data_IF_465533199971
#
_entry.id   IF_465533199971
#
_cell.length_a   1.000
_cell.length_b   1.000
_cell.length_c   1.000
_cell.angle_alpha   90.00
_cell.angle_beta   90.00
_cell.angle_gamma   90.00
#
_symmetry.space_group_name_H-M   'P 1'
#
loop_
_entity.id
_entity.type
_entity.pdbx_description
1 polymer ?
#
# COMPACT_ATOMS: atom_id res chain seq x y z
N UNK A 1 -1.15 -9.87 -41.80
CA UNK A 1 -0.35 -10.89 -40.70
C UNK A 1 0.67 -9.96 -39.65
N UNK A 2 0.31 -8.75 -39.03
CA UNK A 2 1.45 -8.18 -37.99
C UNK A 2 1.19 -7.70 -37.02
N UNK A 3 -0.23 -7.81 -36.24
CA UNK A 3 -1.35 -6.98 -35.94
C UNK A 3 -0.53 -7.83 -34.04
N UNK A 4 -0.16 -9.04 -33.89
CA UNK A 4 0.18 -9.69 -32.81
C UNK A 4 1.98 -9.45 -31.81
N UNK A 5 2.49 -8.72 -33.23
CA UNK A 5 3.94 -8.14 -32.73
C UNK A 5 4.19 -7.06 -32.50
N UNK A 6 3.07 -6.05 -32.95
CA UNK A 6 2.66 -4.57 -32.42
C UNK A 6 2.30 -4.52 -31.08
N UNK A 7 1.28 -5.75 -30.60
CA UNK A 7 0.71 -5.71 -28.96
C UNK A 7 2.13 -5.99 -28.23
N UNK A 8 3.00 -6.68 -28.65
CA UNK A 8 3.93 -7.52 -27.39
C UNK A 8 4.97 -6.15 -27.82
N UNK A 9 5.19 -5.95 -28.61
CA UNK A 9 6.27 -4.64 -28.67
C UNK A 9 5.31 -3.17 -27.96
N UNK A 10 4.41 -2.91 -28.06
CA UNK A 10 3.66 -2.13 -27.06
C UNK A 10 3.86 -2.73 -25.55
N UNK A 11 3.48 -3.80 -25.04
CA UNK A 11 3.60 -4.03 -23.85
C UNK A 11 4.98 -4.21 -23.41
N UNK A 12 5.89 -4.37 -23.97
CA UNK A 12 7.39 -4.55 -23.42
C UNK A 12 7.92 -3.04 -23.51
N UNK A 13 7.58 -1.94 -24.33
CA UNK A 13 8.11 -0.64 -24.05
C UNK A 13 7.70 0.31 -22.77
N UNK A 14 6.45 -0.42 -21.98
CA UNK A 14 5.64 0.23 -21.12
C UNK A 14 6.74 -0.40 -19.80
N UNK A 15 7.09 -1.81 -20.04
CA UNK A 15 8.27 -2.16 -19.13
C UNK A 15 9.27 -1.79 -18.81
N UNK A 16 9.73 -0.68 -19.41
CA UNK A 16 11.44 -0.34 -19.57
C UNK A 16 10.89 0.57 -18.67
N UNK A 17 12.21 0.08 -17.54
CA UNK A 17 12.89 1.36 -16.71
C UNK A 17 13.29 2.79 -16.72
N UNK A 18 12.11 3.70 -16.47
CA UNK A 18 12.57 5.42 -16.95
C UNK A 18 13.79 5.54 -15.85
N UNK A 19 14.29 6.32 -16.15
CA UNK A 19 15.44 7.50 -15.75
C UNK A 19 14.51 7.81 -13.83
N UNK A 20 13.13 8.26 -14.25
CA UNK A 20 12.54 9.18 -13.22
C UNK A 20 12.68 7.90 -11.87
N UNK A 21 12.05 6.62 -12.19
CA UNK A 21 11.81 5.55 -11.65
C UNK A 21 13.26 4.87 -10.49
N UNK A 22 14.32 4.90 -11.39
CA UNK A 22 15.26 4.51 -10.60
C UNK A 22 15.73 5.84 -9.74
N UNK A 23 15.58 6.89 -10.34
CA UNK A 23 15.62 7.98 -9.49
C UNK A 23 14.71 8.46 -8.13
N UNK A 24 13.60 7.72 -8.16
CA UNK A 24 13.05 7.52 -7.08
C UNK A 24 13.24 6.42 -6.02
N UNK A 25 13.68 5.34 -6.47
CA UNK A 25 14.03 4.30 -5.24
C UNK A 25 15.55 4.77 -4.94
N UNK A 26 16.33 5.51 -5.75
CA UNK A 26 17.22 6.25 -5.01
C UNK A 26 17.20 7.07 -4.00
N UNK A 27 16.41 7.92 -3.97
CA UNK A 27 15.90 8.92 -3.26
C UNK A 27 15.50 8.29 -1.75
N UNK A 28 14.33 7.27 -2.41
CA UNK A 28 13.80 6.88 -1.32
C UNK A 28 15.00 6.08 -0.17
N UNK A 29 15.93 5.38 -0.83
CA UNK A 29 17.33 5.09 -0.20
C UNK A 29 18.53 5.92 0.07
N UNK A 30 18.15 7.30 -0.60
CA UNK A 30 19.05 8.18 0.21
C UNK A 30 18.27 8.87 1.50
N UNK A 31 17.02 9.23 1.53
CA UNK A 31 16.14 9.43 2.45
C UNK A 31 16.48 8.70 3.82
N UNK A 32 17.09 7.14 3.95
CA UNK A 32 17.17 6.54 4.80
C UNK A 32 18.57 6.66 5.46
N UNK A 33 19.57 7.43 4.74
CA UNK A 33 20.63 8.29 4.78
C UNK A 33 20.76 9.32 5.77
N UNK A 34 20.24 10.07 5.39
CA UNK A 34 20.03 11.86 5.38
C UNK A 34 18.79 12.03 6.11
N UNK A 35 18.08 11.17 6.91
CA UNK A 35 17.52 11.57 8.02
C UNK A 35 17.28 10.04 8.98
N UNK A 36 18.86 9.91 9.82
CA UNK A 36 18.75 9.20 10.59
C UNK A 36 17.94 8.70 12.07
N UNK A 37 16.90 9.56 12.10
CA UNK A 37 16.40 10.15 13.04
C UNK A 37 15.26 9.62 13.06
N UNK A 38 14.49 9.51 11.63
CA UNK A 38 13.25 9.62 11.13
C UNK A 38 13.04 7.55 10.69
N UNK A 39 13.80 6.90 10.93
CA UNK A 39 14.19 5.64 10.71
C UNK A 39 12.19 4.91 11.14
N UNK A 40 11.49 5.06 12.60
CA UNK A 40 10.84 4.76 12.70
C UNK A 40 9.44 5.27 11.85
N UNK A 41 9.36 6.47 11.38
CA UNK A 41 8.09 6.82 10.72
C UNK A 41 8.36 6.34 9.56
N UNK A 42 9.58 6.32 8.86
CA UNK A 42 9.91 5.84 7.47
C UNK A 42 9.43 4.13 7.53
N UNK A 43 9.27 3.81 8.32
CA UNK A 43 9.59 2.52 8.59
C UNK A 43 7.92 2.26 8.34
N UNK A 44 7.05 2.86 8.77
CA UNK A 44 5.60 3.11 8.71
C UNK A 44 5.50 3.58 7.27
N UNK A 45 5.56 4.58 7.03
CA UNK A 45 5.30 4.62 5.59
C UNK A 45 5.47 3.63 4.60
N UNK A 46 6.69 2.92 4.24
CA UNK A 46 7.38 1.80 3.79
C UNK A 46 6.26 0.28 3.88
N UNK A 47 5.66 0.26 5.31
CA UNK A 47 4.33 -0.76 5.47
C UNK A 47 3.45 -0.28 4.98
N UNK A 48 2.74 1.15 5.32
CA UNK A 48 1.69 1.68 4.45
C UNK A 48 1.79 1.18 3.20
N UNK A 49 2.52 1.69 2.52
CA UNK A 49 3.04 1.70 0.90
C UNK A 49 2.55 0.44 0.45
N UNK A 50 3.48 -0.20 0.93
CA UNK A 50 3.05 -2.09 0.92
C UNK A 50 1.42 -2.64 1.21
N UNK A 51 1.20 -2.19 2.02
CA UNK A 51 -0.54 -2.71 2.26
C UNK A 51 -1.13 -1.76 1.42
N UNK A 52 -1.05 0.05 0.88
CA UNK A 52 -1.56 0.13 -0.01
C UNK A 52 -1.74 -0.80 -1.54
N UNK A 53 -0.46 -0.76 -1.79
CA UNK A 53 0.13 -1.48 -3.08
C UNK A 53 -0.86 -3.04 -3.16
N UNK A 54 -0.97 -3.58 -1.89
CA UNK A 54 -1.89 -5.00 -1.64
C UNK A 54 -3.24 -4.59 -2.23
N UNK A 55 -3.61 -3.49 -2.09
CA UNK A 55 -5.19 -3.43 -2.02
C UNK A 55 -5.37 -2.90 -3.34
N UNK A 56 -4.35 -1.77 -4.00
CA UNK A 56 -4.14 -1.66 -5.68
C UNK A 56 -4.56 -2.62 -6.34
N UNK A 57 -3.79 -3.20 -6.30
CA UNK A 57 -3.75 -4.61 -7.11
C UNK A 57 -4.79 -5.31 -7.32
N UNK A 58 -6.02 -5.32 -6.71
CA UNK A 58 -7.23 -5.86 -6.56
C UNK A 58 -8.30 -4.44 -7.39
N UNK A 59 -8.31 -3.65 -6.33
CA UNK A 59 -9.05 -2.27 -6.93
C UNK A 59 -8.20 -1.52 -7.89
N UNK A 60 -6.90 -1.30 -8.16
CA UNK A 60 -6.89 -0.24 -9.17
C UNK A 60 -6.82 -1.28 -10.47
N UNK A 61 -6.43 -2.35 -10.46
CA UNK A 61 -6.56 -3.19 -11.72
C UNK A 61 -7.74 -4.37 -11.77
N UNK A 62 -8.39 -4.94 -10.76
CA UNK A 62 -9.10 -5.62 -10.90
C UNK A 62 -10.55 -4.68 -10.80
N UNK A 63 -10.85 -4.06 -10.09
CA UNK A 63 -12.45 -3.19 -9.85
C UNK A 63 -12.69 -3.59 -8.63
N UNK A 64 -11.68 -4.62 -7.63
CA UNK A 64 -12.71 -5.14 -6.51
C UNK A 64 -12.72 -4.29 -5.61
N UNK A 65 -13.72 -3.68 -5.17
CA UNK A 65 -13.41 -2.99 -3.76
C UNK A 65 -13.52 -3.61 -2.67
N UNK A 66 -12.50 -3.49 -1.52
CA UNK A 66 -12.42 -4.13 -0.59
C UNK A 66 -12.14 -3.11 0.54
N UNK A 67 -13.53 -3.28 2.11
CA UNK A 67 -13.20 -2.95 3.27
C UNK A 67 -12.58 -3.69 3.95
N UNK A 68 -12.46 -5.11 3.80
CA UNK A 68 -12.19 -5.81 4.64
C UNK A 68 -10.59 -6.79 4.66
N UNK A 69 -9.56 -5.39 4.00
CA UNK A 69 -8.61 -5.96 3.45
C UNK A 69 -7.68 -5.95 4.87
N UNK A 70 -7.84 -5.26 6.03
CA UNK A 70 -7.05 -5.29 7.22
C UNK A 70 -7.43 -6.61 7.37
N UNK A 71 -8.50 -7.68 7.39
CA UNK A 71 -7.67 -9.09 7.55
C UNK A 71 -6.76 -9.89 7.12
N UNK A 72 -6.03 -9.73 6.13
CA UNK A 72 -5.27 -10.03 5.69
C UNK A 72 -3.90 -9.93 6.27
N UNK A 73 -3.71 -8.36 6.35
CA UNK A 73 -2.88 -7.74 7.38
C UNK A 73 -2.97 -8.39 8.64
N UNK A 74 -3.95 -8.25 9.27
CA UNK A 74 -3.61 -9.17 10.46
C UNK A 74 -3.45 -10.65 10.84
N UNK A 75 -3.98 -11.53 9.70
CA UNK A 75 -3.65 -12.77 9.68
C UNK A 75 -2.26 -12.90 9.85
N UNK A 76 -1.43 -12.15 8.84
CA UNK A 76 0.38 -11.98 8.22
C UNK A 76 0.87 -11.65 9.87
N UNK A 77 0.37 -10.12 10.59
CA UNK A 77 1.03 -9.86 11.54
C UNK A 77 0.85 -10.90 13.01
N UNK A 78 -0.31 -11.19 12.97
CA UNK A 78 -0.09 -12.97 13.80
C UNK A 78 0.20 -13.93 13.44
N UNK A 79 0.49 -14.43 12.38
CA UNK A 79 0.97 -15.38 11.75
C UNK A 79 2.35 -15.27 11.99
N UNK A 80 3.19 -14.21 11.88
CA UNK A 80 4.27 -14.15 12.47
C UNK A 80 4.80 -13.76 13.67
N UNK A 81 3.80 -12.95 14.73
CA UNK A 81 3.84 -13.27 16.02
C UNK A 81 3.79 -14.45 16.53
N UNK A 82 3.36 -15.08 16.47
CA UNK A 82 2.91 -16.62 16.54
C UNK A 82 4.35 -17.60 16.66
N UNK A 83 4.59 -17.34 15.23
CA UNK A 83 5.74 -17.94 14.76
C UNK A 83 7.08 -17.76 15.56
N UNK A 84 6.83 -16.51 15.72
CA UNK A 84 8.22 -15.96 16.36
C UNK A 84 8.08 -16.34 18.47
N UNK A 85 7.06 -16.21 18.76
CA UNK A 85 6.51 -16.28 20.33
C UNK A 85 6.68 -17.55 21.21
N UNK A 86 6.35 -18.67 19.45
CA UNK A 86 6.25 -20.08 20.17
C UNK A 86 7.64 -20.55 19.89
N UNK A 87 8.73 -19.80 19.36
CA UNK A 87 10.22 -19.92 19.03
C UNK A 87 10.15 -21.27 17.58
N UNK A 88 8.94 -21.00 16.62
CA UNK A 88 8.79 -22.23 15.66
C UNK A 88 9.72 -21.76 14.46
N UNK A 89 9.71 -20.17 14.02
CA UNK A 89 10.55 -19.78 13.17
C UNK A 89 10.96 -18.48 13.98
N UNK A 90 11.85 -18.03 14.68
CA UNK A 90 12.35 -17.36 15.09
C UNK A 90 13.46 -16.39 13.70
N UNK A 91 13.55 -16.61 12.31
CA UNK A 91 14.22 -16.00 11.11
C UNK A 91 13.37 -15.33 10.74
N UNK A 92 13.38 -13.70 10.95
CA UNK A 92 12.30 -12.71 10.39
C UNK A 92 12.14 -12.75 8.87
N UNK A 93 13.07 -13.33 7.95
CA UNK A 93 12.33 -13.73 6.53
C UNK A 93 12.00 -15.08 6.10
N UNK A 94 11.86 -16.01 6.60
CA UNK A 94 10.75 -16.88 6.86
C UNK A 94 9.88 -16.73 7.93
N UNK A 95 9.79 -16.20 9.01
CA UNK A 95 8.54 -16.07 9.30
C UNK A 95 7.47 -14.77 8.09
N UNK A 96 8.30 -14.36 7.65
CA UNK A 96 7.56 -12.75 6.47
C UNK A 96 6.99 -14.13 5.24
N UNK A 97 7.90 -14.77 5.39
CA UNK A 97 7.10 -15.87 3.66
C UNK A 97 6.15 -16.44 4.01
N UNK A 98 5.97 -17.13 5.43
CA UNK A 98 5.13 -18.19 6.05
C UNK A 98 3.67 -17.21 6.29
N UNK A 99 3.63 -16.26 7.18
CA UNK A 99 2.82 -15.36 7.16
C UNK A 99 2.22 -14.73 6.51
N UNK A 100 2.94 -14.62 5.31
CA UNK A 100 2.64 -14.12 3.71
C UNK A 100 1.80 -15.13 3.09
N UNK A 101 2.34 -16.59 3.03
CA UNK A 101 1.23 -17.59 2.66
C UNK A 101 0.21 -17.55 3.43
N UNK A 102 -0.16 -17.45 4.80
CA UNK A 102 -1.21 -17.92 5.75
C UNK A 102 -2.32 -17.03 5.20
N UNK A 103 -1.74 -15.83 5.01
CA UNK A 103 -2.70 -14.81 4.69
C UNK A 103 -3.29 -14.80 3.54
N UNK A 104 -2.19 -15.80 2.32
CA UNK A 104 -2.71 -15.77 0.61
C UNK A 104 -3.84 -17.37 0.74
N UNK A 105 -3.93 -18.51 2.00
CA UNK A 105 -4.59 -19.30 2.11
C UNK A 105 -5.78 -18.96 2.54
N UNK A 106 -6.57 -18.06 3.47
CA UNK A 106 -7.27 -17.11 3.63
C UNK A 106 -7.72 -16.44 2.58
N UNK A 107 -7.01 -15.77 1.83
CA UNK A 107 -7.46 -14.79 0.59
C UNK A 107 -8.10 -15.81 -0.37
N UNK A 108 -7.29 -17.39 -0.83
CA UNK A 108 -7.74 -17.86 -1.45
C UNK A 108 -9.28 -18.12 -1.29
N UNK A 109 -9.37 -18.49 -0.10
CA UNK A 109 -10.65 -19.60 0.93
C UNK A 109 -11.81 -18.23 0.69
N UNK A 110 -11.45 -17.08 0.76
CA UNK A 110 -12.97 -16.19 0.73
C UNK A 110 -12.82 -15.21 -0.50
N UNK A 111 -12.04 -15.98 -1.01
CA UNK A 111 -12.17 -15.90 -2.74
C UNK A 111 -13.33 -15.69 -3.50
N UNK A 112 -13.85 -17.00 -3.20
CA UNK A 112 -14.91 -18.03 -3.58
C UNK A 112 -16.46 -17.00 -3.22
N UNK A 113 -16.04 -16.51 -2.16
CA UNK A 113 -17.32 -15.61 -1.54
C UNK A 113 -17.36 -14.29 -2.12
N UNK A 114 -16.35 -13.65 -1.93
CA UNK A 114 -16.42 -12.32 -2.60
C UNK A 114 -16.51 -11.92 -4.28
N UNK A 115 -15.89 -13.03 -5.21
CA UNK A 115 -16.08 -12.70 -6.37
C UNK A 115 -17.70 -12.96 -7.02
N UNK A 116 -18.25 -13.59 -5.77
CA UNK A 116 -19.97 -14.14 -5.95
C UNK A 116 -20.80 -12.85 -6.34
N UNK A 117 -20.46 -11.98 -5.20
CA UNK A 117 -20.81 -10.61 -5.05
C UNK A 117 -20.71 -9.39 -5.98
N UNK A 118 -21.32 -8.82 -6.25
CA UNK A 118 -22.08 -6.99 -6.86
C UNK A 118 -21.35 -6.09 -6.09
N UNK A 119 -20.84 -4.98 -6.53
CA UNK A 119 -19.84 -3.98 -5.48
C UNK A 119 -20.66 -4.03 -4.46
N UNK A 120 -21.50 -3.80 -3.82
CA UNK A 120 -22.02 -3.57 -2.41
C UNK A 120 -21.98 -4.93 -2.03
N UNK A 121 -22.34 -5.85 -2.28
CA UNK A 121 -22.33 -7.40 -1.50
C UNK A 121 -20.97 -7.41 -1.50
N UNK A 122 -19.90 -7.18 -2.35
CA UNK A 122 -18.75 -7.15 -1.85
C UNK A 122 -17.89 -7.01 -1.05
N UNK A 123 -18.51 -5.55 -0.66
CA UNK A 123 -17.99 -4.51 0.43
C UNK A 123 -18.77 -5.24 1.82
N UNK A 124 -19.76 -5.30 2.02
CA UNK A 124 -20.21 -6.45 3.12
C UNK A 124 -20.20 -7.49 3.30
N UNK A 125 -19.47 -8.57 2.23
CA UNK A 125 -18.74 -9.87 2.38
C UNK A 125 -17.45 -9.64 3.22
N UNK A 126 -16.71 -8.39 2.44
CA UNK A 126 -15.17 -8.42 2.96
C UNK A 126 -15.37 -7.96 4.12
N UNK A 127 -16.29 -6.74 4.33
CA UNK A 127 -16.38 -6.17 6.38
C UNK A 127 -16.38 -7.46 6.89
N UNK A 128 -17.59 -8.37 6.96
CA UNK A 128 -18.00 -9.35 7.84
C UNK A 128 -17.23 -10.16 7.86
N UNK A 129 -15.89 -10.47 6.82
CA UNK A 129 -14.87 -11.27 7.25
C UNK A 129 -13.84 -10.85 7.89
N UNK A 130 -13.42 -9.30 8.12
CA UNK A 130 -12.75 -8.81 8.89
C UNK A 130 -13.25 -8.89 10.21
N UNK A 131 -14.33 -8.32 10.29
CA UNK A 131 -14.76 -8.38 11.39
C UNK A 131 -15.45 -10.06 12.04
N UNK A 132 -15.27 -11.12 11.69
CA UNK A 132 -15.51 -12.43 11.99
C UNK A 132 -13.89 -12.53 12.41
N UNK A 133 -12.78 -12.44 11.65
CA UNK A 133 -11.60 -12.36 12.29
C UNK A 133 -11.24 -12.28 13.30
N UNK A 134 -11.55 -10.64 13.41
CA UNK A 134 -11.25 -9.67 14.95
C UNK A 134 -12.06 -10.96 15.68
N UNK A 135 -13.19 -10.61 15.98
CA UNK A 135 -13.72 -11.73 16.70
C UNK A 135 -13.72 -12.90 17.29
N UNK A 136 -12.65 -13.65 15.93
CA UNK A 136 -12.68 -15.09 16.55
C UNK A 136 -10.87 -14.81 17.40
N UNK A 137 -10.06 -13.67 16.82
CA UNK A 137 -8.85 -13.51 17.46
C UNK A 137 -8.90 -13.06 18.84
N UNK A 138 -10.35 -12.33 19.04
CA UNK A 138 -10.80 -11.70 20.58
C UNK A 138 -11.22 -12.90 21.39
N UNK A 139 -11.87 -13.98 20.66
CA UNK A 139 -12.57 -15.11 21.90
C UNK A 139 -11.20 -15.94 21.95
N UNK A 140 -10.17 -16.16 20.85
CA UNK A 140 -9.14 -17.31 21.42
C UNK A 140 -8.05 -16.91 21.84
N UNK A 141 -8.47 -15.99 22.81
CA UNK A 141 -7.27 -14.98 23.81
C UNK A 141 -6.35 -16.04 24.65
N UNK A 142 -6.74 -16.67 24.50
CA UNK A 142 -4.92 -17.88 25.04
C UNK A 142 -4.01 -18.32 23.65
N UNK A 143 -4.37 -17.95 22.52
CA UNK A 143 -3.53 -18.19 21.58
C UNK A 143 -3.09 -16.75 21.13
N UNK A 144 -4.21 -16.00 21.05
CA UNK A 144 -4.01 -14.69 20.42
C UNK A 144 -3.50 -13.16 21.51
N UNK A 145 -3.47 -13.73 22.76
CA UNK A 145 -3.44 -12.58 23.79
C UNK A 145 -5.09 -11.64 24.02
N UNK A 146 -5.66 -11.98 23.40
CA UNK A 146 -7.18 -11.19 23.66
C UNK A 146 -7.01 -9.98 23.04
N UNK A 147 -7.40 -8.88 24.12
CA UNK A 147 -7.66 -7.57 23.99
C UNK A 147 -5.98 -7.24 24.25
N UNK A 148 -4.91 -7.70 25.18
CA UNK A 148 -3.86 -7.10 25.02
C UNK A 148 -3.18 -7.44 23.97
N UNK A 149 -3.34 -8.15 23.19
CA UNK A 149 -2.87 -8.65 21.96
C UNK A 149 -1.63 -9.97 22.38
N UNK A 150 -0.22 -9.84 21.49
CA UNK A 150 0.84 -10.82 21.00
C UNK A 150 1.80 -9.42 21.91
N UNK A 151 2.43 -9.99 23.11
CA UNK A 151 3.47 -9.07 23.47
C UNK A 151 4.98 -10.02 23.76
N UNK A 152 5.79 -8.91 23.60
CA UNK A 152 7.19 -9.73 23.98
C UNK A 152 7.90 -10.34 22.94
N UNK A 153 7.45 -10.13 21.14
CA UNK A 153 7.80 -10.90 20.17
C UNK A 153 8.76 -10.72 20.23
N UNK A 154 10.29 -11.68 20.48
CA UNK A 154 11.48 -11.30 20.02
C UNK A 154 12.24 -12.06 18.73
N UNK A 155 12.62 -11.17 17.54
CA UNK A 155 12.72 -12.04 16.63
C UNK A 155 14.32 -12.00 16.15
N UNK A 156 14.49 -13.04 16.12
CA UNK A 156 16.39 -13.31 15.62
C UNK A 156 16.99 -11.94 14.66
N UNK A 157 18.30 -12.01 14.65
CA UNK A 157 18.80 -11.27 13.92
C UNK A 157 18.62 -11.90 12.33
N UNK A 158 18.40 -11.28 11.20
CA UNK A 158 18.44 -11.08 9.97
C UNK A 158 19.69 -12.02 9.63
N UNK A 159 19.23 -13.39 8.92
CA UNK A 159 20.33 -14.36 8.60
C UNK A 159 21.33 -14.44 9.79
N UNK A 160 21.04 -14.29 11.04
CA UNK A 160 21.80 -14.64 11.97
C UNK A 160 22.94 -13.74 11.82
N UNK A 161 22.97 -12.47 11.20
CA UNK A 161 23.93 -11.22 12.04
C UNK A 161 23.58 -9.98 12.04
N UNK A 162 21.93 -9.94 11.49
CA UNK A 162 22.36 -7.97 11.94
C UNK A 162 20.58 -8.08 12.56
N UNK A 163 20.85 -7.84 13.06
CA UNK A 163 19.89 -7.27 14.92
C UNK A 163 19.06 -6.56 14.64
N UNK A 164 17.73 -6.42 15.05
CA UNK A 164 16.61 -5.44 15.32
C UNK A 164 17.18 -4.42 15.96
N UNK A 165 17.56 -2.93 15.55
CA UNK A 165 17.80 -1.76 16.56
C UNK A 165 16.48 -1.31 16.84
N UNK A 166 17.30 -0.60 18.14
CA UNK A 166 16.02 -0.04 19.00
C UNK A 166 15.81 1.74 17.95
N UNK A 167 17.03 2.06 17.71
CA UNK A 167 16.49 3.20 16.21
C UNK A 167 15.59 3.03 14.87
N UNK A 168 15.77 1.71 14.93
CA UNK A 168 14.41 0.92 13.63
C UNK A 168 15.44 1.30 12.28
N UNK A 169 16.54 1.40 12.31
CA UNK A 169 17.42 1.51 11.25
C UNK A 169 17.45 0.05 10.02
N UNK A 170 17.41 -0.72 11.35
CA UNK A 170 17.45 -2.37 10.27
C UNK A 170 16.41 -2.22 10.18
N UNK A 171 14.80 -2.21 10.52
CA UNK A 171 13.63 -2.43 10.31
C UNK A 171 13.42 -1.46 9.20
N UNK A 172 13.79 -0.36 8.76
CA UNK A 172 13.82 0.64 7.69
C UNK A 172 14.33 0.10 6.23
N UNK A 173 15.67 -0.39 6.48
CA UNK A 173 16.42 -1.21 5.25
C UNK A 173 15.70 -2.22 4.93
N UNK A 174 15.24 -3.22 5.71
CA UNK A 174 14.65 -4.27 5.58
C UNK A 174 13.35 -4.33 4.74
N UNK A 175 12.38 -3.39 5.37
CA UNK A 175 11.08 -3.20 5.02
C UNK A 175 11.39 -2.74 3.84
N UNK A 176 12.39 -1.70 2.85
CA UNK A 176 13.08 -0.66 1.87
C UNK A 176 12.75 -2.53 1.23
N UNK A 177 13.87 -3.18 1.25
CA UNK A 177 14.53 -4.35 0.38
C UNK A 177 13.05 -5.12 0.24
N UNK A 178 12.21 -5.48 1.15
CA UNK A 178 10.66 -6.29 1.23
C UNK A 178 9.96 -5.50 0.23
N UNK A 179 9.82 -4.09 0.28
CA UNK A 179 8.73 -3.49 -0.95
C UNK A 179 9.17 -3.28 -2.03
N UNK A 180 10.44 -3.48 -2.22
CA UNK A 180 11.27 -3.26 -3.41
C UNK A 180 11.16 -4.52 -4.22
N UNK A 181 11.44 -5.74 -3.59
CA UNK A 181 11.43 -7.04 -4.61
C UNK A 181 9.89 -7.25 -4.70
N UNK A 182 8.79 -6.84 -3.59
CA UNK A 182 7.10 -7.37 -3.55
C UNK A 182 6.74 -5.99 -4.71
N UNK A 183 7.53 -4.94 -4.80
CA UNK A 183 7.14 -4.11 -6.09
C UNK A 183 7.53 -4.38 -8.04
N UNK A 184 8.84 -5.05 -7.66
CA UNK A 184 9.36 -5.72 -8.86
C UNK A 184 8.58 -6.74 -9.45
N UNK A 185 8.16 -7.56 -8.43
CA UNK A 185 7.43 -8.67 -9.07
C UNK A 185 5.79 -7.98 -8.77
N UNK A 186 5.22 -7.28 -8.33
CA UNK A 186 3.76 -6.37 -8.68
C UNK A 186 3.51 -5.93 -9.80
N UNK A 187 4.87 -4.90 -10.47
CA UNK A 187 5.47 -4.65 -11.80
C UNK A 187 5.32 -5.65 -12.99
N UNK A 188 5.97 -6.76 -13.04
CA UNK A 188 6.33 -8.07 -13.65
C UNK A 188 4.43 -8.67 -14.03
N UNK A 189 3.55 -8.75 -12.54
CA UNK A 189 2.30 -9.48 -13.07
C UNK A 189 1.23 -8.00 -13.69
N UNK A 190 1.56 -6.88 -13.52
CA UNK A 190 0.81 -6.30 -13.91
C UNK A 190 0.95 -5.78 -15.64
N UNK A 191 2.35 -5.82 -16.37
CA UNK A 191 2.37 -5.85 -17.35
C UNK A 191 2.92 -7.01 -18.07
N UNK A 192 2.10 -8.04 -17.36
CA UNK A 192 1.95 -9.40 -18.24
C UNK A 192 0.37 -9.43 -18.52
N UNK A 193 0.44 -10.00 -19.37
CA UNK A 193 -0.66 -10.59 -20.36
C UNK A 193 -1.87 -10.90 -19.23
N UNK A 194 -2.00 -11.22 -17.60
CA UNK A 194 -2.17 -11.70 -16.36
C UNK A 194 -2.73 -10.03 -16.28
N UNK A 195 -2.16 -9.08 -16.13
CA UNK A 195 -2.81 -7.65 -16.03
C UNK A 195 -3.19 -6.83 -17.17
N UNK A 196 -3.13 -7.11 -18.23
CA UNK A 196 -3.81 -6.95 -19.39
C UNK A 196 -5.40 -7.05 -19.25
N UNK A 197 -5.58 -8.63 -18.68
CA UNK A 197 -6.95 -8.92 -18.84
C UNK A 197 -7.92 -8.99 -17.52
N UNK A 198 -6.49 -8.43 -16.42
CA UNK A 198 -7.37 -7.64 -15.33
C UNK A 198 -8.14 -6.71 -16.06
N UNK A 199 -7.07 -5.72 -16.32
CA UNK A 199 -7.86 -4.30 -16.55
C UNK A 199 -8.59 -4.20 -17.95
N UNK A 200 -9.17 -5.57 -18.61
CA UNK A 200 -10.14 -5.55 -19.56
C UNK A 200 -11.16 -5.97 -18.62
N UNK A 201 -11.29 -7.16 -17.61
CA UNK A 201 -12.42 -6.97 -16.93
C UNK A 201 -12.73 -6.02 -15.93
N UNK A 202 -11.92 -5.47 -15.36
CA UNK A 202 -12.46 -3.76 -14.62
C UNK A 202 -12.97 -3.05 -15.46
N UNK A 203 -12.75 -2.77 -16.97
CA UNK A 203 -13.76 -2.38 -17.77
C UNK A 203 -14.82 -3.09 -18.28
N UNK A 204 -15.03 -3.76 -18.35
CA UNK A 204 -16.34 -4.87 -18.78
C UNK A 204 -16.18 -6.11 -18.85
N UNK A 205 -16.43 -7.10 -17.78
CA UNK A 205 -16.31 -8.20 -17.35
C UNK A 205 -17.24 -9.34 -18.23
N UNK A 206 -18.20 -8.73 -18.76
CA UNK A 206 -19.21 -9.62 -19.58
C UNK A 206 -18.28 -9.25 -21.20
N UNK A 207 -18.00 -7.92 -21.64
CA UNK A 207 -16.76 -8.33 -22.80
C UNK A 207 -15.60 -9.65 -22.76
N UNK A 208 -15.25 -9.40 -21.43
CA UNK A 208 -13.78 -10.04 -21.30
C UNK A 208 -14.22 -11.41 -21.31
N UNK A 209 -15.29 -11.58 -20.71
CA UNK A 209 -15.90 -13.35 -21.14
C UNK A 209 -16.23 -13.41 -22.33
N UNK A 210 -16.72 -12.64 -23.34
CA UNK A 210 -17.47 -13.15 -24.37
C UNK A 210 -15.86 -12.61 -25.39
N UNK A 211 -14.52 -12.46 -25.03
CA UNK A 211 -13.38 -13.10 -25.83
C UNK A 211 -12.48 -14.19 -25.29
N UNK A 212 -13.26 -14.92 -23.92
CA UNK A 212 -12.38 -15.86 -23.64
C UNK A 212 -11.52 -15.69 -22.14
N UNK A 213 -11.92 -14.91 -21.95
CA UNK A 213 -10.30 -14.31 -20.77
C UNK A 213 -11.92 -15.45 -19.61
N UNK A 214 -11.10 -15.90 -18.38
CA UNK A 214 -11.74 -17.10 -17.78
C UNK A 214 -11.57 -15.64 -16.26
N UNK A 215 -12.85 -15.06 -16.29
CA UNK A 215 -13.04 -13.56 -15.40
C UNK A 215 -12.70 -14.34 -13.95
N UNK A 216 -13.04 -15.24 -13.63
CA UNK A 216 -13.31 -15.49 -12.29
C UNK A 216 -12.11 -16.06 -11.40
N UNK A 217 -11.19 -16.84 -12.33
CA UNK A 217 -9.94 -17.76 -12.21
C UNK A 217 -9.12 -16.60 -11.86
N UNK A 218 -9.16 -15.31 -12.79
CA UNK A 218 -8.19 -13.94 -12.76
C UNK A 218 -8.72 -13.08 -11.63
N UNK A 219 -9.58 -13.06 -11.47
CA UNK A 219 -10.07 -12.23 -10.13
C UNK A 219 -9.63 -13.00 -8.73
N UNK A 220 -9.94 -14.18 -8.83
CA UNK A 220 -9.34 -15.64 -7.95
C UNK A 220 -7.65 -14.87 -7.64
N UNK A 221 -7.28 -15.45 -8.63
CA UNK A 221 -5.54 -15.38 -8.50
C UNK A 221 -5.18 -13.72 -8.20
N UNK A 222 -5.91 -12.88 -8.78
CA UNK A 222 -5.24 -11.24 -8.13
C UNK A 222 -5.57 -11.21 -6.71
N UNK A 223 -6.90 -11.53 -6.45
CA UNK A 223 -7.45 -11.62 -4.77
C UNK A 223 -6.31 -12.27 -3.78
N UNK A 224 -6.26 -13.64 -4.18
CA UNK A 224 -5.22 -14.51 -3.37
C UNK A 224 -3.73 -13.51 -3.47
N UNK A 225 -3.51 -12.98 -4.84
CA UNK A 225 -1.83 -12.50 -4.48
C UNK A 225 -1.88 -11.32 -3.63
N UNK A 226 -3.03 -10.24 -3.58
CA UNK A 226 -3.36 -9.16 -2.80
C UNK A 226 -3.03 -9.28 -1.16
N UNK A 227 -3.72 -10.57 -0.89
CA UNK A 227 -3.54 -11.10 0.25
C UNK A 227 -2.11 -11.78 0.73
N UNK A 228 -0.92 -12.10 0.16
CA UNK A 228 -0.11 -12.12 0.40
C UNK A 228 0.95 -11.20 0.63
N UNK A 229 0.46 -9.88 -0.43
CA UNK A 229 1.31 -8.71 0.02
C UNK A 229 0.58 -8.07 1.40
N UNK A 230 -0.35 -8.04 1.48
CA UNK A 230 -1.08 -7.92 2.75
C UNK A 230 -0.84 -8.74 4.01
N UNK A 231 -0.51 -9.77 4.08
CA UNK A 231 -0.18 -10.50 5.07
C UNK A 231 1.46 -10.27 5.22
N UNK A 232 2.50 -9.72 4.27
CA UNK A 232 3.25 -9.30 4.25
C UNK A 232 3.81 -8.71 5.16
N UNK A 233 3.03 -7.12 4.63
CA UNK A 233 3.03 -5.94 5.22
C UNK A 233 2.40 -6.34 6.60
N UNK A 234 1.43 -7.01 7.03
CA UNK A 234 1.11 -7.36 8.63
C UNK A 234 2.50 -8.13 9.48
N UNK A 235 2.97 -8.93 8.70
CA UNK A 235 4.20 -9.35 9.12
C UNK A 235 5.24 -8.73 9.91
N UNK A 236 5.82 -7.64 8.67
CA UNK A 236 6.60 -6.61 8.58
C UNK A 236 6.24 -5.58 9.61
N UNK A 237 4.56 -5.52 10.22
CA UNK A 237 4.24 -4.77 11.31
C UNK A 237 4.94 -5.35 12.54
N UNK A 238 4.76 -6.49 12.63
CA UNK A 238 4.39 -7.04 13.80
C UNK A 238 6.54 -7.36 14.36
N UNK A 239 7.30 -7.49 13.14
CA UNK A 239 8.27 -8.09 13.44
C UNK A 239 9.06 -6.58 13.58
N UNK A 240 8.72 -5.04 13.23
CA UNK A 240 9.28 -3.88 13.56
C UNK A 240 8.80 -3.32 14.59
N UNK A 241 7.53 -3.84 15.32
CA UNK A 241 7.20 -3.50 16.68
C UNK A 241 7.33 -4.30 17.59
N UNK A 242 7.33 -5.48 17.41
CA UNK A 242 7.45 -6.36 18.37
C UNK A 242 5.68 -6.53 19.13
N UNK A 243 4.98 -6.27 18.70
CA UNK A 243 3.68 -6.18 18.87
C UNK A 243 2.65 -6.68 17.97
N UNK A 244 1.58 -7.27 18.36
CA UNK A 244 0.58 -8.08 17.46
C UNK A 244 -0.72 -7.67 18.48
N UNK A 245 -1.83 -6.67 18.18
CA UNK A 245 -2.78 -6.12 18.85
C UNK A 245 -4.15 -6.73 18.03
N UNK A 246 -5.45 -6.43 18.43
CA UNK A 246 -6.48 -6.52 17.34
C UNK A 246 -6.84 -5.44 16.57
N UNK A 247 -6.15 -4.68 17.11
CA UNK A 247 -6.40 -3.31 16.05
C UNK A 247 -5.85 -3.57 14.53
N UNK A 248 -4.95 -4.62 14.46
CA UNK A 248 -4.51 -4.76 12.74
C UNK A 248 -5.80 -5.29 12.43
N UNK A 249 -6.48 -5.60 12.87
CA UNK A 249 -7.94 -6.31 12.12
C UNK A 249 -8.81 -5.22 12.23
N UNK A 250 -9.19 -3.91 12.55
CA UNK A 250 -10.05 -3.25 13.05
C UNK A 250 -10.17 -2.28 11.48
N UNK A 251 -11.21 -2.12 11.46
CA UNK A 251 -11.99 -1.40 9.83
C UNK A 251 -11.51 0.07 9.35
N UNK A 252 -11.26 0.53 10.45
CA UNK A 252 -10.38 2.03 10.61
C UNK A 252 -8.96 1.34 9.49
N UNK A 253 -8.27 0.68 9.35
CA UNK A 253 -6.89 0.64 9.18
C UNK A 253 -7.10 -0.03 7.55
N UNK A 254 -8.69 -0.58 7.30
CA UNK A 254 -8.99 -0.68 5.66
C UNK A 254 -9.88 0.69 5.18
N UNK A 255 -9.94 1.85 5.81
CA UNK A 255 -10.49 2.38 5.46
C UNK A 255 -9.13 3.61 4.86
N UNK A 256 -8.29 3.27 5.85
CA UNK A 256 -6.97 4.39 5.63
C UNK A 256 -6.48 3.92 4.42
N UNK A 257 -6.36 2.45 4.07
CA UNK A 257 -5.62 2.07 2.59
C UNK A 257 -7.12 2.74 1.87
N UNK A 258 -7.73 3.09 1.68
CA UNK A 258 -8.63 3.65 0.93
C UNK A 258 -8.53 5.05 0.89
N UNK A 259 -8.68 5.53 1.81
CA UNK A 259 -7.92 7.38 1.87
C UNK A 259 -6.16 7.41 1.57
N UNK A 260 -5.20 6.31 1.46
CA UNK A 260 -3.80 6.35 0.32
C UNK A 260 -4.23 6.05 -1.02
N UNK A 261 -5.11 5.08 -1.18
CA UNK A 261 -5.10 5.42 -2.50
C UNK A 261 -6.28 6.28 -3.92
N UNK A 262 -6.97 6.98 -2.80
CA UNK A 262 -8.02 7.79 -3.34
C UNK A 262 -7.03 9.22 -3.53
N UNK A 263 -5.78 9.42 -2.38
CA UNK A 263 -4.51 10.52 -2.63
C UNK A 263 -3.42 10.08 -3.27
N UNK A 264 -3.47 9.04 -3.43
CA UNK A 264 -2.08 8.56 -4.43
C UNK A 264 -2.46 8.04 -5.62
N UNK A 265 -3.64 7.57 -6.07
CA UNK A 265 -4.14 7.26 -7.24
C UNK A 265 -4.52 6.18 -7.66
N UNK A 266 -5.69 5.23 -7.80
CA UNK A 266 -5.65 3.68 -8.30
C UNK A 266 -5.39 3.33 -9.50
N UNK A 267 -5.04 1.98 -9.75
CA UNK A 267 -4.17 1.57 -11.44
C UNK A 267 -2.93 2.29 -11.65
N UNK A 268 -2.34 2.92 -10.65
CA UNK A 268 -1.02 3.24 -10.48
C UNK A 268 0.31 2.68 -9.52
N UNK A 269 1.13 1.49 -9.79
CA UNK A 269 1.90 0.86 -8.83
C UNK A 269 2.12 2.01 -7.37
N UNK A 270 3.00 2.77 -8.46
CA UNK A 270 3.54 4.49 -7.45
C UNK A 270 2.67 4.90 -6.66
N UNK A 271 0.83 5.09 -7.24
CA UNK A 271 0.34 5.79 -6.54
C UNK A 271 0.07 5.31 -5.11
N UNK A 272 0.01 4.16 -4.22
CA UNK A 272 0.23 3.53 -2.93
C UNK A 272 1.14 4.27 -2.61
N UNK A 273 2.41 4.28 -3.05
CA UNK A 273 3.61 4.33 -2.43
C UNK A 273 3.50 6.00 -2.05
N UNK A 274 3.32 6.86 -3.24
CA UNK A 274 3.11 8.40 -3.25
C UNK A 274 1.80 8.52 -2.14
N UNK A 275 1.32 8.03 -2.18
CA UNK A 275 0.01 8.11 -0.95
C UNK A 275 -0.17 7.64 0.45
N UNK A 276 0.69 6.68 0.65
CA UNK A 276 0.88 6.48 2.21
C UNK A 276 2.21 7.34 2.19
N UNK A 277 3.20 8.28 1.65
CA UNK A 277 3.93 9.36 1.90
C UNK A 277 3.03 10.79 2.38
N UNK A 278 2.25 11.11 1.25
CA UNK A 278 1.38 12.04 1.50
C UNK A 278 0.60 11.63 2.42
N UNK A 279 -0.18 10.28 3.03
CA UNK A 279 -0.84 10.46 4.12
C UNK A 279 -0.70 10.61 5.47
N UNK A 280 0.71 9.94 5.39
CA UNK A 280 1.57 10.01 7.20
C UNK A 280 2.00 11.08 6.84
N UNK A 281 2.65 11.72 6.29
CA UNK A 281 2.72 13.52 6.60
C UNK A 281 2.00 14.39 6.67
N UNK A 282 0.81 13.97 6.08
CA UNK A 282 -1.02 15.14 6.56
C UNK A 282 -1.51 14.23 8.24
N UNK A 283 -1.11 12.79 8.07
CA UNK A 283 -1.73 12.00 9.61
C UNK A 283 -0.49 13.14 10.73
N UNK A 284 0.83 13.06 10.64
CA UNK A 284 1.75 13.68 11.45
C UNK A 284 1.18 14.96 11.75
N UNK A 285 1.23 16.12 10.29
CA UNK A 285 0.93 16.91 10.62
C UNK A 285 -0.42 17.64 11.73
N UNK A 286 -1.86 16.89 11.31
CA UNK A 286 -3.12 17.08 12.13
C UNK A 286 -2.77 16.69 13.41
N UNK A 287 -1.74 15.93 13.56
CA UNK A 287 -2.13 15.03 15.14
C UNK A 287 -1.19 16.18 16.13
N UNK A 288 0.00 16.87 15.50
CA UNK A 288 0.73 17.93 16.10
C UNK A 288 -0.43 19.06 16.42
N UNK A 289 -1.00 19.41 15.71
CA UNK A 289 -2.07 20.73 15.76
C UNK A 289 -3.21 20.36 16.27
N UNK A 290 -3.96 19.56 16.10
CA UNK A 290 -4.80 18.69 16.95
C UNK A 290 -5.35 17.49 17.17
N UNK A 291 -4.31 16.79 18.27
CA UNK A 291 -3.81 15.60 18.38
C UNK A 291 -5.69 14.69 18.59
N UNK A 292 -6.56 15.20 19.37
CA UNK A 292 -8.03 14.46 18.79
C UNK A 292 -8.42 14.25 17.93
N UNK A 293 -8.73 15.39 16.76
CA UNK A 293 -9.38 15.80 15.72
C UNK A 293 -8.74 15.63 14.27
N UNK A 294 -7.06 14.80 14.58
CA UNK A 294 -6.81 14.80 13.15
C UNK A 294 -7.34 13.48 12.25
N UNK A 295 -8.15 13.00 12.51
CA UNK A 295 -9.06 12.39 11.69
C UNK A 295 -10.32 12.85 10.83
N UNK A 296 -10.81 13.65 11.41
CA UNK A 296 -11.76 14.77 10.78
C UNK A 296 -10.59 15.55 9.85
N UNK A 297 -9.46 15.96 10.05
CA UNK A 297 -9.29 16.95 8.62
C UNK A 297 -8.64 16.24 7.70
N UNK A 298 -8.45 15.02 8.21
CA UNK A 298 -8.12 13.53 6.94
C UNK A 298 -9.60 13.59 6.03
N UNK A 299 -10.22 13.22 6.76
CA UNK A 299 -11.73 13.49 6.28
C UNK A 299 -12.07 14.57 5.47
N UNK A 300 -11.94 15.77 5.89
CA UNK A 300 -12.40 17.02 5.38
C UNK A 300 -11.20 17.15 3.99
N UNK A 301 -10.09 16.75 3.82
CA UNK A 301 -9.17 16.65 2.75
C UNK A 301 -9.01 15.89 1.74
N UNK A 302 -9.90 14.60 2.40
CA UNK A 302 -10.45 13.82 1.46
C UNK A 302 -11.80 14.22 0.49
N UNK A 303 -12.40 14.73 1.21
CA UNK A 303 -14.00 14.76 0.77
C UNK A 303 -13.76 16.58 -0.10
N UNK A 304 -12.46 17.04 0.25
CA UNK A 304 -12.54 18.40 -0.78
C UNK A 304 -11.36 17.40 -2.34
N UNK A 305 -10.54 16.54 -2.00
CA UNK A 305 -10.10 16.03 -3.27
C UNK A 305 -11.18 15.02 -4.25
N UNK A 306 -12.01 15.11 -3.54
CA UNK A 306 -13.35 14.30 -3.83
C UNK A 306 -14.42 14.79 -5.09
N UNK A 307 -14.37 16.29 -4.29
CA UNK A 307 -15.44 17.36 -4.66
C UNK A 307 -14.53 18.22 -6.16
N UNK A 308 -12.87 18.08 -5.93
CA UNK A 308 -12.23 19.19 -6.78
C UNK A 308 -11.97 18.18 -7.91
N UNK A 309 -12.10 17.08 -7.77
CA UNK A 309 -11.41 15.99 -8.76
C UNK A 309 -10.09 15.68 -9.14
N UNK A 310 -9.51 14.72 -8.80
CA UNK A 310 -8.05 14.96 -9.48
C UNK A 310 -7.43 15.24 -10.49
N UNK A 311 -8.17 15.08 -11.26
CA UNK A 311 -7.53 16.42 -12.64
C UNK A 311 -7.92 17.65 -12.53
N UNK A 312 -8.71 18.11 -11.81
CA UNK A 312 -7.87 19.73 -11.50
C UNK A 312 -7.29 19.60 -10.79
N UNK A 313 -6.83 18.56 -9.49
CA UNK A 313 -5.65 19.21 -8.60
C UNK A 313 -4.43 19.11 -9.12
N UNK A 314 -4.63 18.11 -10.06
CA UNK A 314 -3.86 17.56 -10.40
C UNK A 314 -3.11 18.87 -11.84
N UNK A 315 -3.61 19.49 -12.08
CA UNK A 315 -3.49 21.32 -12.38
C UNK A 315 -3.03 22.24 -12.16
N UNK A 316 -3.37 22.35 -11.07
CA UNK A 316 -3.54 23.49 -9.94
C UNK A 316 -2.34 23.13 -8.96
N UNK A 317 -1.44 21.91 -8.73
CA UNK A 317 -0.14 21.29 -8.81
C UNK A 317 1.01 21.73 -9.64
N UNK A 318 0.23 21.56 -10.73
CA UNK A 318 1.40 21.75 -11.92
C UNK A 318 1.49 23.52 -12.79
N UNK A 319 0.45 24.32 -12.50
CA UNK A 319 0.29 25.09 -12.50
C UNK A 319 0.64 26.70 -11.46
N UNK A 320 0.42 25.73 -10.05
CA UNK A 320 0.65 26.96 -9.07
C UNK A 320 1.81 27.11 -8.47
N UNK A 321 3.61 26.82 -9.46
CA UNK A 321 4.92 27.13 -9.38
C UNK A 321 4.72 27.94 -10.57
N UNK A 322 4.59 28.08 -11.80
CA UNK A 322 4.32 28.53 -13.03
C UNK A 322 3.96 30.05 -12.11
N UNK A 323 2.66 30.59 -11.58
CA UNK A 323 2.09 31.87 -11.12
C UNK A 323 2.97 32.28 -10.04
N UNK A 324 4.28 31.39 -9.08
CA UNK A 324 4.68 32.03 -8.62
C UNK A 324 6.14 32.47 -9.15
N UNK A 325 5.91 31.61 -9.97
CA UNK A 325 7.72 32.37 -10.88
C UNK A 325 7.24 33.48 -11.74
N UNK A 326 5.95 33.65 -12.39
CA UNK A 326 5.44 34.85 -12.94
C UNK A 326 5.44 36.44 -11.87
N UNK A 327 4.99 35.78 -10.36
CA UNK A 327 4.91 37.16 -9.59
C UNK A 327 5.98 37.13 -9.29
N UNK A 328 7.41 36.54 -9.12
CA UNK A 328 9.02 36.64 -8.76
C UNK A 328 9.39 37.62 -10.06
N UNK A 329 8.96 36.85 -11.08
CA UNK A 329 9.97 37.51 -12.39
C UNK A 329 8.93 39.13 -12.61
N UNK A 330 7.77 39.30 -12.26
CA UNK A 330 6.89 40.65 -12.44
C UNK A 330 7.40 41.70 -10.99
N UNK A 331 7.74 41.40 -9.89
CA UNK A 331 8.47 42.23 -9.53
C UNK A 331 9.83 42.70 -9.66
N UNK A 332 10.42 41.78 -10.18
CA UNK A 332 11.78 42.25 -10.37
C UNK A 332 11.94 43.45 -12.21
N UNK A 333 11.04 43.16 -12.37
CA UNK A 333 10.71 43.66 -13.96
C UNK A 333 9.86 45.29 -13.56
N UNK A 334 9.29 45.74 -11.99
CA UNK A 334 9.14 46.59 -11.66
C UNK A 334 10.31 48.05 -10.80
N UNK A 335 11.34 46.97 -10.96
CA UNK A 335 12.45 48.04 -10.32
C UNK A 335 13.54 48.67 -10.81
N UNK A 336 13.28 48.20 -12.45
CA UNK A 336 14.29 48.92 -13.11
C UNK A 336 13.47 50.24 -13.82
N UNK A 337 13.59 51.22 -12.82
CA UNK A 337 12.96 52.19 -13.58
C UNK A 337 14.79 52.80 -13.77
N UNK A 338 14.74 53.62 -15.62
CA UNK A 338 15.72 54.16 -15.81
C UNK A 338 16.06 55.43 -15.41
N UNK A 339 17.05 55.78 -14.80
CA UNK A 339 17.46 56.86 -14.68
C UNK A 339 17.73 58.04 -16.25
N UNK A 340 17.00 58.71 -16.07
CA UNK A 340 17.25 59.78 -17.86
C UNK A 340 17.52 61.10 -16.79
N UNK A 341 18.43 61.12 -18.27
CA UNK A 341 19.03 62.33 -18.04
C UNK A 341 18.71 63.65 -17.82
N UNK A 342 19.48 64.69 -17.13
CA UNK A 342 19.28 65.59 -17.07
C UNK A 342 20.94 66.67 -16.47
#
# INVERSE_FOLDING_TARGET
MNASSDVGHHAQRRARWHYGEAAFWLAVLACGFLFPTRYLIMTDILRLALFAMSLDLILGYAGIVSLGHAAFFGVGAYAAGLLALHGIINEPVLALIVAGLAAMVLGFATSFLVIRGVDLTRLMVTLGIALLLEALAERFSSITGGTDGLQGIEMQPIFGEIPFDMFGKTGFFYSLAVLFLLFLFARRVVHSPFGLSLRAIKNNPLRAAAIGIPVNRRLIAIYTLAAFYAGIAGALFTQTTAIASLDVFAFERSADLMLVLVIGGTGYLYGGLIGAVLFRMLQELFATITPQYWQFWIGLVLVVIVLVGRQRLHRWVLYAPNLVIKQIAGRKAVVAVPESDA
#
